data_IF_826525773296
#
_entry.id   IF_826525773296
#
_cell.length_a   1.000
_cell.length_b   1.000
_cell.length_c   1.000
_cell.angle_alpha   90.00
_cell.angle_beta   90.00
_cell.angle_gamma   90.00
#
_symmetry.space_group_name_H-M   'P 1'
#
loop_
_entity.id
_entity.type
_entity.pdbx_description
1 polymer ?
#
# COMPACT_ATOMS: atom_id res chain seq x y z
N UNK A 1 16.36 -13.37 -8.70
CA UNK A 1 17.04 -12.48 -7.71
C UNK A 1 17.99 -13.51 -6.84
N UNK A 2 17.97 -14.87 -6.18
CA UNK A 2 18.66 -15.41 -5.55
C UNK A 2 19.69 -15.37 -5.61
N UNK A 3 20.08 -16.01 -7.37
CA UNK A 3 21.52 -16.07 -8.16
C UNK A 3 22.46 -14.93 -7.91
N UNK A 4 22.26 -13.65 -7.83
CA UNK A 4 22.74 -12.27 -7.32
C UNK A 4 23.21 -11.96 -5.83
N UNK A 5 22.56 -13.62 -4.91
CA UNK A 5 23.18 -13.36 -3.37
C UNK A 5 24.42 -14.35 -3.70
N UNK A 6 24.38 -15.00 -4.53
CA UNK A 6 25.71 -16.13 -4.95
C UNK A 6 26.66 -15.93 -6.03
N UNK A 7 26.85 -14.76 -6.79
CA UNK A 7 27.23 -14.33 -8.11
C UNK A 7 27.18 -13.04 -8.46
N UNK A 8 26.33 -12.10 -7.61
CA UNK A 8 26.61 -10.88 -7.30
C UNK A 8 26.78 -9.99 -5.96
N UNK A 9 26.32 -8.93 -6.10
CA UNK A 9 26.68 -7.72 -5.20
C UNK A 9 25.16 -8.02 -4.15
N UNK A 10 24.13 -8.79 -4.14
CA UNK A 10 23.19 -8.50 -3.34
C UNK A 10 23.83 -9.60 -2.08
N UNK A 11 23.31 -9.32 -1.29
CA UNK A 11 23.80 -9.30 0.04
C UNK A 11 22.12 -10.17 1.11
N UNK A 12 20.83 -9.72 1.18
CA UNK A 12 20.03 -9.72 1.46
C UNK A 12 18.77 -10.21 0.44
N UNK A 13 17.87 -10.95 0.90
CA UNK A 13 16.78 -10.62 -0.09
C UNK A 13 15.67 -10.75 0.66
N UNK A 14 14.97 -9.34 0.42
CA UNK A 14 13.73 -9.20 0.83
C UNK A 14 12.29 -9.36 0.11
N UNK A 15 11.61 -9.97 0.59
CA UNK A 15 10.32 -10.32 0.09
C UNK A 15 8.94 -9.38 0.49
N UNK A 16 8.18 -8.70 -0.20
CA UNK A 16 7.15 -8.06 0.21
C UNK A 16 5.98 -7.92 -0.52
N UNK A 17 4.46 -7.49 -0.04
CA UNK A 17 3.23 -7.56 -0.90
C UNK A 17 2.61 -8.39 -0.64
N UNK A 18 1.48 -8.67 -1.23
CA UNK A 18 0.45 -9.46 -1.52
C UNK A 18 0.79 -11.15 -1.70
N UNK A 19 1.72 -11.62 -2.52
CA UNK A 19 2.26 -12.92 -2.70
C UNK A 19 3.15 -13.38 -1.22
N UNK A 20 4.10 -12.23 -1.05
CA UNK A 20 4.81 -12.79 0.89
C UNK A 20 3.15 -13.41 1.44
N UNK A 21 2.63 -11.92 1.63
CA UNK A 21 1.26 -12.35 2.60
C UNK A 21 0.38 -13.43 2.54
N UNK A 22 0.16 -13.65 0.70
CA UNK A 22 -0.59 -15.13 1.35
C UNK A 22 0.10 -16.93 1.42
N UNK A 23 1.27 -16.30 0.80
CA UNK A 23 1.92 -17.85 1.01
C UNK A 23 3.42 -17.91 1.44
N UNK A 24 2.82 -16.80 2.46
CA UNK A 24 4.72 -16.50 3.15
C UNK A 24 5.23 -18.29 3.54
N UNK A 25 4.34 -19.22 4.24
CA UNK A 25 4.76 -20.33 4.83
C UNK A 25 5.36 -21.47 3.33
N UNK A 26 4.52 -21.29 2.43
CA UNK A 26 5.45 -21.54 1.26
C UNK A 26 7.02 -21.24 0.48
N UNK A 27 6.50 -19.77 0.35
CA UNK A 27 8.01 -19.17 0.12
C UNK A 27 9.47 -19.50 1.06
N UNK A 28 9.01 -19.22 2.19
CA UNK A 28 10.06 -19.22 3.07
C UNK A 28 10.54 -21.16 2.99
N UNK A 29 9.98 -21.58 2.71
CA UNK A 29 10.18 -23.31 2.45
C UNK A 29 10.78 -23.57 1.26
N UNK A 30 10.23 -22.91 0.09
CA UNK A 30 10.82 -23.56 -1.36
C UNK A 30 11.38 -22.52 -1.75
N UNK A 31 11.95 -21.44 -0.84
CA UNK A 31 12.77 -20.33 -1.07
C UNK A 31 13.48 -20.20 0.18
N UNK A 32 14.47 -21.19 0.24
CA UNK A 32 15.25 -20.97 1.55
C UNK A 32 16.65 -19.31 1.14
N UNK A 33 16.72 -18.57 0.16
CA UNK A 33 17.38 -17.69 0.72
C UNK A 33 16.61 -16.43 0.57
N UNK A 34 15.35 -16.42 0.89
CA UNK A 34 14.97 -14.85 1.24
C UNK A 34 15.00 -15.04 2.55
N UNK A 35 15.81 -14.07 3.33
CA UNK A 35 16.13 -13.63 4.61
C UNK A 35 15.17 -12.87 5.20
N UNK A 36 14.40 -11.89 4.50
CA UNK A 36 13.27 -10.95 5.07
C UNK A 36 11.72 -11.40 4.30
N UNK A 37 10.53 -11.69 5.70
CA UNK A 37 9.03 -11.58 4.57
C UNK A 37 8.43 -10.60 5.00
N UNK A 38 7.94 -9.40 4.17
CA UNK A 38 7.05 -8.87 4.85
C UNK A 38 5.22 -8.98 4.49
N UNK A 39 4.19 -8.43 4.79
CA UNK A 39 3.43 -8.26 4.57
C UNK A 39 2.93 -7.18 4.30
N UNK A 40 1.45 -6.83 3.57
CA UNK A 40 1.07 -6.01 2.91
C UNK A 40 0.74 -4.85 3.55
N UNK A 41 0.80 -4.76 5.28
CA UNK A 41 0.73 -3.93 6.16
C UNK A 41 2.06 -3.41 7.05
N UNK A 42 3.23 -4.03 6.87
CA UNK A 42 4.43 -3.78 7.50
C UNK A 42 5.25 -3.16 6.66
N UNK A 43 4.77 -2.28 5.57
CA UNK A 43 6.06 -1.48 5.39
C UNK A 43 6.81 -0.46 5.68
N UNK A 44 6.47 -0.26 7.20
CA UNK A 44 6.75 0.66 8.10
C UNK A 44 8.09 0.29 9.14
N UNK A 45 7.91 -1.19 8.66
CA UNK A 45 9.18 -1.65 9.19
C UNK A 45 10.49 -2.23 8.30
N UNK A 46 10.31 -2.38 7.17
CA UNK A 46 10.82 -2.46 6.55
C UNK A 46 12.56 -2.16 7.10
N UNK A 47 12.77 -0.88 7.34
CA UNK A 47 14.49 -0.57 8.08
C UNK A 47 14.47 -1.52 8.77
N UNK A 48 14.16 -1.88 9.86
CA UNK A 48 14.16 -2.41 11.09
C UNK A 48 14.22 -4.17 10.26
N UNK A 49 13.51 -4.86 9.28
CA UNK A 49 13.79 -5.87 8.75
C UNK A 49 14.90 -5.80 8.04
N UNK A 50 15.38 -4.94 7.43
CA UNK A 50 16.57 -4.74 6.63
C UNK A 50 17.71 -5.24 8.26
N UNK A 51 17.80 -4.43 9.10
CA UNK A 51 19.17 -4.29 9.92
C UNK A 51 18.97 -5.65 10.34
N UNK A 52 18.02 -6.38 10.88
CA UNK A 52 17.78 -8.03 11.20
C UNK A 52 18.14 -8.73 10.60
N UNK A 53 17.79 -8.69 9.05
CA UNK A 53 18.63 -9.67 8.17
C UNK A 53 19.80 -9.72 7.97
N UNK A 54 20.51 -8.35 7.97
CA UNK A 54 22.17 -7.71 7.98
C UNK A 54 22.51 -8.57 8.96
N UNK A 55 21.89 -8.57 10.20
CA UNK A 55 22.72 -9.34 11.42
C UNK A 55 22.62 -11.04 11.72
N UNK A 56 21.93 -11.32 10.12
CA UNK A 56 21.54 -12.91 10.08
C UNK A 56 20.25 -13.41 11.00
N UNK A 57 19.59 -12.51 11.03
CA UNK A 57 18.60 -12.89 11.09
C UNK A 57 17.06 -13.74 10.43
N UNK A 58 16.77 -14.08 10.29
CA UNK A 58 15.33 -14.47 9.12
C UNK A 58 14.23 -13.90 10.12
N UNK A 59 13.74 -13.00 8.95
CA UNK A 59 12.67 -12.07 9.53
C UNK A 59 11.25 -12.07 8.82
N UNK A 60 10.41 -12.87 9.25
CA UNK A 60 8.70 -12.71 9.36
C UNK A 60 7.67 -11.90 9.83
N UNK A 61 7.69 -11.07 8.95
CA UNK A 61 6.60 -10.15 9.31
C UNK A 61 5.37 -9.49 8.73
N UNK A 62 4.43 -10.62 8.87
CA UNK A 62 3.20 -10.88 8.31
C UNK A 62 2.05 -10.86 9.06
N UNK A 63 1.63 -10.23 10.25
CA UNK A 63 0.82 -9.86 11.19
C UNK A 63 -0.05 -9.17 10.44
N UNK A 64 -1.32 -9.67 10.47
CA UNK A 64 -2.63 -9.28 9.89
C UNK A 64 -3.07 -7.77 10.48
N UNK A 65 -2.99 -6.83 10.23
CA UNK A 65 -3.49 -5.59 11.05
C UNK A 65 -4.40 -5.04 10.26
N UNK A 66 -5.54 -4.19 10.95
CA UNK A 66 -6.70 -3.60 10.23
C UNK A 66 -5.81 -2.37 10.63
N UNK A 67 -4.80 -1.53 10.83
CA UNK A 67 -4.76 -0.24 10.96
C UNK A 67 -4.22 -0.06 9.34
N UNK A 68 -4.21 1.24 9.51
CA UNK A 68 -3.80 1.88 7.71
C UNK A 68 -2.78 2.48 8.53
N UNK A 69 -1.12 1.97 7.93
CA UNK A 69 -0.75 2.65 8.05
C UNK A 69 -0.24 4.38 7.07
N UNK A 70 0.07 4.92 7.77
CA UNK A 70 0.66 6.15 7.13
C UNK A 70 1.85 6.34 6.96
N UNK A 71 2.45 6.40 6.32
CA UNK A 71 4.26 6.84 6.44
C UNK A 71 4.37 7.42 5.38
N UNK A 72 5.23 8.46 5.21
CA UNK A 72 6.21 8.90 3.99
C UNK A 72 6.18 8.11 2.92
N UNK A 73 6.47 9.18 1.66
CA UNK A 73 6.62 8.83 0.29
C UNK A 73 7.51 9.31 -0.27
N UNK A 74 7.98 8.62 -1.27
CA UNK A 74 9.33 9.46 -2.07
C UNK A 74 8.48 8.95 -3.37
N UNK A 75 8.18 9.59 -4.11
CA UNK A 75 7.49 9.76 -5.69
C UNK A 75 8.89 9.24 -6.49
N UNK A 76 8.84 7.75 -6.99
CA UNK A 76 9.90 7.49 -8.38
C UNK A 76 9.15 7.80 -9.55
N UNK A 77 7.72 7.87 -9.75
CA UNK A 77 7.03 8.56 -10.90
C UNK A 77 7.08 9.85 -11.45
N UNK A 78 7.08 10.03 -12.44
CA UNK A 78 6.60 11.67 -12.85
C UNK A 78 6.20 12.82 -11.76
N UNK A 79 6.84 13.94 -11.68
CA UNK A 79 6.29 14.70 -10.69
C UNK A 79 4.40 15.02 -10.57
N UNK A 80 4.23 14.87 -12.27
CA UNK A 80 3.20 15.66 -12.72
C UNK A 80 1.76 15.17 -11.81
N UNK A 81 1.99 13.57 -11.45
CA UNK A 81 1.04 12.89 -11.07
C UNK A 81 0.99 12.18 -9.85
N UNK A 82 -0.07 12.01 -9.32
CA UNK A 82 0.22 10.74 -8.60
C UNK A 82 -0.73 10.17 -7.62
N UNK A 83 -0.49 8.86 -7.38
CA UNK A 83 -1.65 7.87 -7.39
C UNK A 83 -1.91 8.37 -5.48
N UNK A 84 -3.28 8.37 -5.15
CA UNK A 84 -3.83 8.99 -3.61
C UNK A 84 -4.54 7.50 -3.10
N UNK A 85 -3.91 6.60 -2.17
CA UNK A 85 -4.75 5.55 -1.65
C UNK A 85 -5.65 5.91 -0.27
N UNK A 86 -6.85 6.01 -0.86
CA UNK A 86 -8.34 6.74 0.49
C UNK A 86 -8.84 5.31 0.73
N UNK A 87 -7.94 4.11 0.66
CA UNK A 87 -8.82 3.06 1.31
C UNK A 87 -8.29 1.88 1.39
N UNK A 88 -8.31 0.52 1.56
CA UNK A 88 -7.74 -0.47 1.74
C UNK A 88 -8.48 -1.64 1.75
N UNK A 89 -8.52 -2.88 1.42
CA UNK A 89 -9.40 -4.10 1.47
C UNK A 89 -10.22 -3.89 0.81
N UNK A 90 -11.19 -5.07 0.68
CA UNK A 90 -12.74 -5.14 0.03
C UNK A 90 -13.26 -6.02 0.79
N UNK A 91 -14.70 -5.71 0.24
CA UNK A 91 -15.69 -6.24 1.08
C UNK A 91 -16.64 -7.62 0.14
N UNK A 92 -16.73 -7.26 -1.26
CA UNK A 92 -17.04 -7.54 -2.26
C UNK A 92 -17.27 -9.22 -2.62
N UNK A 93 -16.30 -10.01 -1.82
CA UNK A 93 -16.60 -11.37 -1.66
C UNK A 93 -16.63 -11.83 -3.45
N UNK A 94 -16.24 -11.39 -4.61
CA UNK A 94 -15.84 -12.13 -6.25
C UNK A 94 -15.48 -13.46 -6.03
N UNK A 95 -16.64 -14.34 -6.26
CA UNK A 95 -15.51 -15.91 -6.51
C UNK A 95 -14.46 -15.96 -7.25
N UNK A 96 -13.79 -15.42 -7.52
CA UNK A 96 -12.52 -15.36 -8.13
C UNK A 96 -11.20 -14.50 -7.26
N UNK A 97 -11.63 -13.52 -6.60
CA UNK A 97 -11.14 -12.85 -6.01
C UNK A 97 -10.18 -13.19 -4.47
N UNK A 98 -9.32 -12.97 -4.71
CA UNK A 98 -8.07 -13.29 -3.43
C UNK A 98 -7.65 -11.96 -2.22
N UNK A 99 -8.31 -10.98 -2.74
CA UNK A 99 -8.12 -9.61 -1.89
C UNK A 99 -8.59 -9.72 -1.07
N UNK A 100 -9.99 -10.03 -0.45
CA UNK A 100 -10.24 -10.06 0.69
C UNK A 100 -9.27 -11.08 2.13
N UNK A 101 -8.72 -12.22 1.11
CA UNK A 101 -7.89 -13.05 2.14
C UNK A 101 -6.72 -12.57 2.59
N UNK A 102 -5.88 -11.72 1.72
CA UNK A 102 -4.75 -11.17 1.22
C UNK A 102 -4.63 -9.65 2.09
N UNK A 103 -5.54 -8.91 2.17
CA UNK A 103 -5.55 -7.60 2.55
C UNK A 103 -7.04 -7.07 3.51
N UNK A 104 -7.68 -8.28 3.76
CA UNK A 104 -8.32 -8.28 4.85
C UNK A 104 -10.46 -7.19 4.22
N UNK A 105 -11.16 -7.01 5.30
CA UNK A 105 -12.15 -6.36 5.00
C UNK A 105 -11.45 -4.73 4.66
N UNK A 106 -12.82 -4.19 4.31
CA UNK A 106 -12.82 -2.71 3.25
C UNK A 106 -12.54 -1.96 4.80
N UNK A 107 -11.83 -1.10 4.81
CA UNK A 107 -11.25 0.06 5.90
C UNK A 107 -10.94 1.44 4.70
N UNK A 108 -11.86 2.45 5.29
CA UNK A 108 -11.12 4.17 4.74
C UNK A 108 -9.94 4.56 5.21
N UNK A 109 -9.34 5.19 4.79
CA UNK A 109 -8.12 5.97 4.96
C UNK A 109 -8.88 7.36 5.50
N UNK A 110 -8.05 8.24 6.47
CA UNK A 110 -8.69 9.11 7.39
C UNK A 110 -8.76 10.20 6.52
N UNK A 111 -9.88 11.24 6.23
CA UNK A 111 -9.81 12.47 5.31
C UNK A 111 -8.61 13.10 5.59
N UNK A 112 -8.31 13.39 6.62
CA UNK A 112 -7.47 14.36 6.64
C UNK A 112 -6.00 14.01 6.23
N UNK A 113 -5.46 13.29 6.66
CA UNK A 113 -4.25 12.17 5.96
C UNK A 113 -4.56 12.10 4.64
N UNK A 114 -5.61 11.87 3.87
CA UNK A 114 -5.41 11.64 2.51
C UNK A 114 -5.11 13.67 2.05
N UNK A 115 -6.13 14.70 2.60
CA UNK A 115 -6.09 16.16 2.22
C UNK A 115 -4.29 16.19 1.98
N UNK A 116 -3.85 16.08 4.02
CA UNK A 116 -2.83 16.09 3.70
C UNK A 116 -1.42 15.51 2.92
N UNK A 117 -1.79 14.41 2.16
CA UNK A 117 -0.93 13.69 1.45
C UNK A 117 -1.17 14.65 0.44
N UNK A 118 -2.36 14.82 -0.55
CA UNK A 118 -2.70 15.74 -1.50
C UNK A 118 -2.22 17.06 -1.80
N UNK A 119 -1.96 17.59 -0.01
CA UNK A 119 -1.20 19.24 -0.38
C UNK A 119 0.04 19.11 -0.90
N UNK A 120 0.57 18.35 0.07
CA UNK A 120 1.97 17.66 -0.41
C UNK A 120 2.33 17.32 -1.33
N UNK A 121 1.54 16.23 -2.18
CA UNK A 121 1.91 16.07 -3.40
C UNK A 121 1.69 17.37 -4.44
N UNK A 122 0.81 17.99 -4.05
CA UNK A 122 0.45 19.52 -5.16
C UNK A 122 1.58 20.31 -4.97
N UNK A 123 2.14 20.24 -3.74
CA UNK A 123 3.76 21.56 -3.54
C UNK A 123 4.59 21.02 -4.16
N UNK A 124 4.30 19.54 -4.81
CA UNK A 124 6.07 18.90 -4.82
C UNK A 124 5.59 18.85 -7.02
N UNK A 125 4.31 19.25 -7.53
CA UNK A 125 4.63 19.64 -8.61
C UNK A 125 3.09 18.44 -8.99
N UNK A 126 2.74 17.69 -8.36
CA UNK A 126 1.55 16.56 -8.48
C UNK A 126 0.23 17.47 -8.99
N UNK A 127 0.11 17.51 -10.32
CA UNK A 127 -1.29 18.52 -10.83
C UNK A 127 -2.49 17.57 -10.98
N UNK A 128 -2.27 16.40 -11.40
CA UNK A 128 -2.92 15.16 -11.54
C UNK A 128 -2.84 14.22 -10.26
N UNK A 129 -3.92 14.30 -9.80
CA UNK A 129 -4.06 13.47 -8.48
C UNK A 129 -5.02 12.24 -8.80
N UNK A 130 -4.88 11.05 -8.20
CA UNK A 130 -5.65 9.85 -8.51
C UNK A 130 -6.23 9.20 -7.68
N UNK A 131 -7.40 9.28 -7.32
CA UNK A 131 -7.67 8.10 -5.95
C UNK A 131 -8.41 6.91 -6.05
N UNK A 132 -7.71 6.29 -5.46
CA UNK A 132 -7.64 4.50 -5.94
C UNK A 132 -7.99 3.92 -4.28
N UNK A 133 -8.36 2.86 -4.03
CA UNK A 133 -8.77 1.57 -3.33
C UNK A 133 -8.85 0.09 -4.18
N UNK A 134 -9.28 -0.54 -3.57
CA UNK A 134 -9.58 -1.70 -4.20
C UNK A 134 -10.93 -1.79 -4.53
N UNK A 135 -11.79 -0.67 -3.69
CA UNK A 135 -12.79 -0.37 -4.43
C UNK A 135 -13.17 0.94 -3.50
N UNK A 136 -13.56 2.16 -4.50
CA UNK A 136 -13.37 3.36 -3.53
C UNK A 136 -14.86 4.06 -3.71
N UNK A 137 -15.53 3.35 -4.14
CA UNK A 137 -17.60 3.55 -4.22
C UNK A 137 -17.45 2.93 -2.53
N UNK A 138 -16.76 2.59 -1.60
CA UNK A 138 -16.75 1.99 -0.48
C UNK A 138 -16.26 3.38 0.45
N UNK A 139 -15.45 4.34 -0.32
CA UNK A 139 -14.91 5.19 1.35
C UNK A 139 -16.61 6.30 1.77
N UNK A 140 -15.74 5.74 3.26
CA UNK A 140 -16.27 6.46 4.14
C UNK A 140 -17.36 5.36 4.56
N UNK A 141 -17.99 4.33 4.06
CA UNK A 141 -19.15 3.44 4.63
C UNK A 141 -19.01 2.92 6.06
N UNK A 142 -17.19 2.77 6.35
CA UNK A 142 -16.93 2.46 7.56
C UNK A 142 -16.67 3.20 8.83
N UNK A 143 -16.74 4.95 7.95
CA UNK A 143 -16.45 5.51 9.35
C UNK A 143 -17.46 6.75 9.28
N UNK A 144 -18.74 6.74 8.23
CA UNK A 144 -19.59 7.57 8.50
C UNK A 144 -19.48 8.89 7.50
N UNK A 145 -18.36 8.70 6.84
CA UNK A 145 -18.04 9.53 5.63
C UNK A 145 -18.34 9.20 3.88
N UNK A 146 -18.41 9.73 3.04
CA UNK A 146 -18.29 9.63 1.86
C UNK A 146 -17.56 10.03 0.63
N UNK A 147 -17.44 9.10 0.02
CA UNK A 147 -16.44 9.31 -1.31
C UNK A 147 -17.16 10.95 -1.81
N UNK A 148 -18.52 10.99 -2.07
CA UNK A 148 -18.75 12.25 -2.52
C UNK A 148 -18.31 13.74 -1.96
N UNK A 149 -18.32 13.59 -0.38
CA UNK A 149 -18.03 14.62 0.32
C UNK A 149 -15.48 14.87 0.53
N UNK A 150 -15.25 13.52 0.22
CA UNK A 150 -14.29 13.58 0.13
C UNK A 150 -13.59 14.00 -1.49
N UNK A 151 -14.07 13.89 -2.17
CA UNK A 151 -14.33 14.52 -3.83
C UNK A 151 -14.46 15.85 -4.12
N UNK A 152 -15.59 16.51 -3.19
CA UNK A 152 -15.64 17.69 -2.83
C UNK A 152 -14.34 18.53 -1.79
N UNK A 153 -13.94 18.31 -1.10
CA UNK A 153 -12.64 18.59 -0.50
C UNK A 153 -11.59 18.50 -1.16
N UNK A 154 -11.03 17.15 -1.77
CA UNK A 154 -10.12 16.75 -2.56
C UNK A 154 -10.24 18.23 -3.74
N UNK A 155 -10.95 18.20 -4.38
CA UNK A 155 -11.38 19.18 -5.61
C UNK A 155 -11.16 20.71 -5.71
N UNK A 156 -10.66 21.06 -3.70
CA UNK A 156 -10.45 22.32 -3.33
C UNK A 156 -9.10 22.74 -2.93
N UNK A 157 -8.31 21.17 -2.78
CA UNK A 157 -6.59 21.50 -2.57
C UNK A 157 -6.44 22.22 -3.55
N UNK A 158 -5.24 23.26 -3.33
CA UNK A 158 -4.68 24.07 -3.74
C UNK A 158 -3.54 23.53 -4.94
N UNK A 159 -3.35 23.81 -6.30
CA UNK A 159 -2.55 23.20 -7.31
C UNK A 159 -3.06 21.92 -7.87
N UNK A 160 -4.31 21.41 -7.57
CA UNK A 160 -4.77 20.18 -7.87
C UNK A 160 -5.57 20.76 -9.25
N UNK A 161 -5.04 20.52 -10.37
CA UNK A 161 -5.98 20.35 -11.60
C UNK A 161 -6.43 19.71 -12.65
N UNK A 162 -6.35 18.23 -11.81
CA UNK A 162 -6.95 17.35 -12.56
C UNK A 162 -7.45 15.83 -11.04
N UNK A 163 -8.57 15.54 -10.77
CA UNK A 163 -9.04 14.72 -9.81
C UNK A 163 -9.44 13.30 -10.79
N UNK A 164 -9.21 12.33 -10.42
CA UNK A 164 -9.77 11.10 -11.35
C UNK A 164 -10.00 10.36 -9.57
N UNK A 165 -10.77 9.26 -9.94
CA UNK A 165 -11.39 8.41 -9.20
C UNK A 165 -11.01 7.09 -9.79
N UNK A 166 -10.43 6.08 -9.69
CA UNK A 166 -10.47 4.56 -10.40
C UNK A 166 -11.33 3.39 -9.29
N UNK A 167 -11.36 2.66 -9.86
CA UNK A 167 -12.02 1.08 -9.29
C UNK A 167 -13.18 1.85 -8.43
N UNK A 168 -14.37 2.32 -9.12
CA UNK A 168 -15.55 2.42 -8.75
C UNK A 168 -16.15 1.06 -9.25
N UNK A 169 -16.95 -0.14 -8.11
CA UNK A 169 -18.27 -0.87 -8.24
C UNK A 169 -19.30 -0.28 -8.65
N UNK A 170 -19.86 -0.70 -9.72
CA UNK A 170 -21.39 -0.08 -10.01
C UNK A 170 -22.01 -0.62 -8.94
#
# INVERSE_FOLDING_TARGET
MAQYKRTGRCKKLIVTGCLAQRYGDALLSDMPEIDALLGVNQYAQIVQAVEEAMQGERVDLRARSNQMLECGRVLTTPAYSAYVRIGEGCNNRCAYCAIPLIRGGYRSRDEQAILDEMRMLSQNGAKEQILISQDTSRYGSDCGGSLRELIARAALVPGVEWLRVLYMYP
#
